data_IF_175262605441
#
_entry.id   IF_175262605441
#
_cell.length_a   1.000
_cell.length_b   1.000
_cell.length_c   1.000
_cell.angle_alpha   90.00
_cell.angle_beta   90.00
_cell.angle_gamma   90.00
#
_symmetry.space_group_name_H-M   'P 1'
#
loop_
_entity.id
_entity.type
_entity.pdbx_description
1 polymer ?
#
# COMPACT_ATOMS: atom_id res chain seq x y z
N UNK A 1 -42.76 13.59 -3.98
CA UNK A 1 -41.74 14.26 -4.38
C UNK A 1 -40.67 13.71 -3.86
N UNK A 2 -40.10 12.56 -4.99
CA UNK A 2 -39.06 12.11 -4.08
C UNK A 2 -38.14 12.70 -4.80
N UNK A 3 -37.09 12.61 -3.34
CA UNK A 3 -34.96 13.51 -4.22
C UNK A 3 -34.52 12.61 -3.86
N UNK A 4 -34.03 12.56 -5.51
CA UNK A 4 -33.19 11.61 -6.08
C UNK A 4 -31.74 12.25 -5.31
N UNK A 5 -31.07 11.08 -4.56
CA UNK A 5 -30.14 10.87 -3.71
C UNK A 5 -29.27 10.92 -5.08
N UNK A 6 -28.39 12.47 -5.27
CA UNK A 6 -27.44 12.60 -5.84
C UNK A 6 -26.12 11.80 -5.43
N UNK A 7 -25.99 10.83 -5.81
CA UNK A 7 -24.98 9.83 -5.37
C UNK A 7 -23.09 10.97 -5.97
N UNK A 8 -22.59 11.90 -5.50
CA UNK A 8 -21.79 11.82 -5.99
C UNK A 8 -20.31 10.89 -5.67
N UNK A 9 -19.44 11.05 -7.01
CA UNK A 9 -18.76 10.40 -6.72
C UNK A 9 -17.65 10.28 -5.66
N UNK A 10 -17.38 9.01 -4.83
CA UNK A 10 -15.95 9.66 -3.95
C UNK A 10 -14.88 10.42 -4.64
N UNK A 11 -14.02 11.25 -3.69
CA UNK A 11 -13.14 12.35 -4.04
C UNK A 11 -11.98 11.21 -4.07
N UNK A 12 -10.89 11.40 -4.62
CA UNK A 12 -9.70 10.45 -5.06
C UNK A 12 -9.08 10.45 -3.21
N UNK A 13 -9.14 11.08 -2.57
CA UNK A 13 -9.17 11.23 -0.85
C UNK A 13 -9.68 10.07 -0.05
N UNK A 14 -11.18 9.79 -0.57
CA UNK A 14 -11.92 8.88 0.14
C UNK A 14 -11.48 7.56 -0.63
N UNK A 15 -11.38 6.86 -1.76
CA UNK A 15 -10.78 6.51 -2.37
C UNK A 15 -10.01 5.92 -2.38
N UNK A 16 -9.02 6.72 -2.07
CA UNK A 16 -7.68 6.13 -1.05
C UNK A 16 -7.42 5.00 0.21
N UNK A 17 -8.61 5.95 1.17
CA UNK A 17 -8.35 5.54 2.13
C UNK A 17 -9.19 4.07 2.23
N UNK A 18 -9.92 4.03 1.36
CA UNK A 18 -11.00 2.36 1.21
C UNK A 18 -9.98 1.59 0.74
N UNK A 19 -9.13 1.85 -0.47
CA UNK A 19 -8.29 0.91 -1.10
C UNK A 19 -7.34 0.56 0.23
N UNK A 20 -6.74 1.17 0.98
CA UNK A 20 -6.08 1.00 2.15
C UNK A 20 -6.61 0.11 2.70
N UNK A 21 -7.76 0.24 3.43
CA UNK A 21 -8.57 -0.39 4.48
C UNK A 21 -8.90 -1.67 4.04
N UNK A 22 -9.10 -1.89 2.15
CA UNK A 22 -9.30 -3.10 1.76
C UNK A 22 -7.68 -3.75 1.41
N UNK A 23 -6.87 -3.29 1.40
CA UNK A 23 -5.52 -3.93 1.61
C UNK A 23 -5.12 -4.31 2.90
N UNK A 24 -5.69 -3.59 3.94
CA UNK A 24 -4.99 -4.13 5.11
C UNK A 24 -6.07 -5.61 5.00
N UNK A 25 -7.14 -5.80 5.11
CA UNK A 25 -8.31 -6.39 5.24
C UNK A 25 -7.66 -7.47 4.47
N UNK A 26 -7.57 -7.47 2.92
CA UNK A 26 -6.92 -8.59 2.24
C UNK A 26 -5.09 -9.24 2.57
N UNK A 27 -4.66 -8.30 2.91
CA UNK A 27 -3.38 -8.90 3.84
C UNK A 27 -3.49 -10.09 4.89
N UNK A 28 -4.40 -9.11 6.01
CA UNK A 28 -4.81 -9.68 7.24
C UNK A 28 -5.31 -10.92 6.65
N UNK A 29 -6.64 -11.40 5.62
CA UNK A 29 -6.90 -12.58 5.18
C UNK A 29 -5.93 -13.39 4.86
N UNK A 30 -4.80 -13.16 4.90
CA UNK A 30 -3.57 -14.06 3.96
C UNK A 30 -1.93 -14.40 5.23
N UNK A 31 -2.47 -14.13 6.21
CA UNK A 31 -1.72 -13.81 7.42
C UNK A 31 -0.78 -12.77 7.47
N UNK A 32 -0.68 -11.53 6.78
CA UNK A 32 0.34 -10.46 7.10
C UNK A 32 -0.89 -9.87 8.51
N UNK A 33 0.06 -9.49 9.55
CA UNK A 33 0.03 -9.08 10.53
C UNK A 33 0.31 -7.55 10.45
N UNK A 34 -0.84 -6.82 10.53
CA UNK A 34 -0.95 -5.09 10.12
C UNK A 34 -0.09 -4.59 11.60
N UNK A 35 1.17 -4.01 11.65
CA UNK A 35 1.24 -3.06 12.58
C UNK A 35 1.72 -2.06 12.27
N UNK A 36 1.53 -1.52 11.46
CA UNK A 36 1.25 0.08 11.14
C UNK A 36 0.91 0.52 9.95
N UNK A 37 -0.32 1.80 9.78
CA UNK A 37 -0.78 2.46 8.68
C UNK A 37 -0.44 3.58 8.48
N UNK A 38 -0.52 4.31 7.38
CA UNK A 38 0.24 5.50 6.93
C UNK A 38 1.49 6.45 7.48
N UNK A 39 2.24 5.29 7.78
CA UNK A 39 3.85 5.62 8.55
C UNK A 39 4.54 7.08 7.48
N UNK A 40 4.81 8.44 8.25
CA UNK A 40 5.29 9.17 7.76
C UNK A 40 6.53 9.53 8.07
N UNK A 41 7.04 9.61 7.52
CA UNK A 41 8.75 10.52 7.83
C UNK A 41 8.91 12.11 6.67
N UNK A 42 10.15 12.97 7.13
CA UNK A 42 10.31 14.08 6.33
C UNK A 42 10.38 13.73 4.96
N UNK A 43 10.82 12.52 4.36
CA UNK A 43 11.16 11.76 3.26
C UNK A 43 10.39 10.89 2.64
N UNK A 44 9.13 10.06 3.12
CA UNK A 44 8.75 9.90 2.37
C UNK A 44 7.64 9.42 3.35
N UNK A 45 6.61 8.21 2.84
CA UNK A 45 5.59 7.43 3.66
C UNK A 45 5.37 6.24 2.84
N UNK A 46 4.79 5.35 3.64
CA UNK A 46 4.12 3.59 3.44
C UNK A 46 2.91 3.73 3.73
N UNK A 47 2.44 3.56 3.25
CA UNK A 47 0.51 3.17 3.33
C UNK A 47 0.29 2.24 4.30
N UNK A 48 0.91 0.89 4.33
CA UNK A 48 1.06 0.11 5.72
C UNK A 48 2.27 -0.79 5.60
N UNK A 49 2.01 -1.02 7.35
CA UNK A 49 3.58 -1.85 7.58
C UNK A 49 3.16 -3.21 8.20
N UNK A 50 3.78 -4.07 7.89
CA UNK A 50 3.14 -5.66 8.04
C UNK A 50 4.04 -6.81 8.41
N UNK A 51 3.66 -7.55 9.32
CA UNK A 51 4.76 -8.80 9.11
C UNK A 51 4.01 -10.10 8.84
N UNK A 52 4.54 -10.70 8.26
CA UNK A 52 4.86 -11.73 7.47
C UNK A 52 5.75 -13.28 8.14
N UNK A 53 5.41 -13.76 8.49
CA UNK A 53 6.50 -14.22 9.36
C UNK A 53 7.19 -13.30 10.42
N UNK A 54 8.32 -13.55 10.22
CA UNK A 54 9.30 -12.66 10.58
C UNK A 54 9.97 -11.58 9.80
N UNK A 55 9.62 -11.42 8.62
CA UNK A 55 9.78 -10.41 8.02
C UNK A 55 8.77 -9.35 7.92
N UNK A 56 9.73 -8.31 7.98
CA UNK A 56 8.44 -6.67 7.83
C UNK A 56 8.53 -6.54 6.78
N UNK A 57 7.08 -6.23 5.99
CA UNK A 57 6.31 -6.19 5.03
C UNK A 57 6.37 -4.56 5.04
N UNK A 58 6.95 -3.83 3.74
CA UNK A 58 6.63 -2.34 3.75
C UNK A 58 5.55 -2.66 2.21
N UNK A 59 4.87 -1.91 2.55
CA UNK A 59 3.22 -2.23 1.55
C UNK A 59 2.87 -0.70 0.60
N UNK A 60 2.97 -0.59 -0.32
CA UNK A 60 2.50 0.59 -1.40
C UNK A 60 1.00 0.30 -1.77
N UNK A 61 0.00 1.04 -1.90
CA UNK A 61 -1.51 0.88 -2.24
C UNK A 61 -1.54 1.58 -3.27
N UNK A 62 -1.92 1.05 -4.16
CA UNK A 62 -2.27 1.94 -5.33
C UNK A 62 -3.51 1.34 -6.24
N UNK A 63 -4.49 2.43 -5.95
CA UNK A 63 -5.80 2.41 -6.87
C UNK A 63 -5.59 2.95 -8.34
N UNK A 64 -5.29 2.30 -9.63
CA UNK A 64 -4.94 2.15 -10.91
C UNK A 64 -5.80 2.69 -11.20
N UNK A 65 -6.02 3.87 -12.20
CA UNK A 65 -7.01 4.60 -12.57
C UNK A 65 -6.84 3.51 -14.59
N UNK A 66 -7.97 3.36 -15.10
CA UNK A 66 -8.01 2.77 -16.77
C UNK A 66 -6.68 3.24 -17.56
N UNK A 67 -5.75 3.91 -17.43
CA UNK A 67 -4.65 4.51 -18.06
C UNK A 67 -3.40 4.34 -17.62
N UNK A 68 -3.27 3.42 -16.31
CA UNK A 68 -2.02 3.11 -15.52
C UNK A 68 -1.25 1.89 -16.00
N UNK A 69 -1.45 1.50 -16.97
CA UNK A 69 -1.07 -0.18 -17.30
C UNK A 69 0.49 0.16 -17.42
N UNK A 70 1.19 -0.80 -16.64
CA UNK A 70 2.31 -1.08 -17.03
C UNK A 70 2.99 -2.18 -15.85
N UNK A 71 2.26 -2.79 -15.28
CA UNK A 71 2.63 -3.78 -14.58
C UNK A 71 3.09 -3.44 -12.78
N UNK A 72 3.77 -4.24 -11.90
CA UNK A 72 3.93 -3.62 -10.80
C UNK A 72 5.23 -2.92 -10.55
N UNK A 73 5.83 -2.66 -12.02
CA UNK A 73 7.80 -2.08 -12.08
C UNK A 73 7.06 -0.62 -12.59
N UNK A 74 5.99 -0.72 -13.80
CA UNK A 74 5.37 0.62 -13.69
C UNK A 74 4.78 1.18 -13.11
N UNK A 75 3.99 0.56 -12.32
CA UNK A 75 3.54 1.28 -10.48
C UNK A 75 4.19 1.89 -9.96
N UNK A 76 5.56 1.77 -9.65
CA UNK A 76 6.47 1.69 -8.43
C UNK A 76 7.32 2.17 -9.18
N UNK A 77 7.26 3.83 -9.31
CA UNK A 77 8.04 4.58 -9.89
C UNK A 77 9.94 4.58 -9.20
N UNK A 78 10.26 5.04 -9.70
CA UNK A 78 12.05 5.39 -9.49
C UNK A 78 11.76 6.12 -8.04
N UNK A 79 11.35 7.32 -8.29
CA UNK A 79 10.95 8.37 -7.39
C UNK A 79 10.19 7.90 -6.08
N UNK A 80 9.19 6.86 -6.38
CA UNK A 80 8.08 6.33 -5.45
C UNK A 80 9.13 5.58 -4.39
N UNK A 81 9.71 4.79 -5.16
CA UNK A 81 11.16 3.53 -4.63
C UNK A 81 11.81 4.24 -3.47
N UNK A 82 12.54 5.75 -4.08
CA UNK A 82 13.39 6.18 -3.09
C UNK A 82 12.70 6.71 -1.78
N UNK A 83 11.42 7.01 -2.00
CA UNK A 83 10.70 7.84 -0.99
C UNK A 83 10.02 6.70 -0.08
N UNK A 84 10.03 5.43 -0.20
CA UNK A 84 9.23 4.02 0.30
C UNK A 84 10.70 3.66 1.28
N UNK A 85 11.92 3.82 1.01
CA UNK A 85 13.33 3.28 1.08
C UNK A 85 13.56 4.37 2.06
N UNK A 86 13.49 5.85 1.90
CA UNK A 86 13.44 6.56 2.96
C UNK A 86 12.69 6.50 3.80
N UNK A 87 11.24 6.18 3.81
CA UNK A 87 10.48 5.94 4.77
C UNK A 87 11.09 4.51 5.71
N UNK A 88 11.76 3.79 5.05
CA UNK A 88 11.76 2.42 5.80
C UNK A 88 12.15 2.42 6.38
N UNK A 89 13.62 3.47 6.03
CA UNK A 89 14.77 3.24 6.78
C UNK A 89 14.67 3.62 7.78
N UNK A 90 13.75 5.17 7.98
CA UNK A 90 13.28 5.71 9.24
C UNK A 90 11.85 4.70 10.17
N UNK A 91 11.66 4.03 10.17
CA UNK A 91 11.00 3.07 10.40
C UNK A 91 11.55 2.21 11.26
N UNK A 92 12.73 1.30 10.46
CA UNK A 92 13.66 0.45 10.93
C UNK A 92 15.00 1.08 11.95
N UNK A 93 15.19 2.13 12.29
CA UNK A 93 15.98 3.23 12.74
C UNK A 93 15.27 2.95 14.34
N UNK A 94 13.82 2.31 14.39
CA UNK A 94 13.28 2.43 15.76
C UNK A 94 13.00 0.83 16.44
N UNK A 95 13.91 0.36 15.75
CA UNK A 95 13.83 -1.11 15.96
C UNK A 95 14.98 -1.84 16.40
N UNK A 96 15.34 -2.59 17.62
CA UNK A 96 16.05 -2.74 18.17
C UNK A 96 17.21 -3.71 17.45
N UNK A 97 16.72 -4.24 16.62
CA UNK A 97 17.41 -5.40 15.79
C UNK A 97 16.64 -4.75 14.50
N UNK A 98 17.23 -5.14 13.29
CA UNK A 98 16.57 -5.05 11.86
C UNK A 98 16.29 -6.39 11.44
N UNK A 99 15.02 -6.71 10.98
CA UNK A 99 14.53 -7.83 10.66
C UNK A 99 15.06 -8.08 9.04
N UNK A 100 14.42 -9.12 8.74
CA UNK A 100 14.16 -9.33 7.12
C UNK A 100 13.18 -8.45 6.95
N UNK A 101 13.42 -7.72 5.42
CA UNK A 101 12.47 -6.92 5.00
C UNK A 101 12.15 -6.78 3.33
N UNK A 102 10.42 -6.22 3.27
CA UNK A 102 10.54 -6.57 1.79
C UNK A 102 9.79 -5.66 1.23
N UNK A 103 9.72 -5.17 0.02
CA UNK A 103 8.48 -4.30 -0.41
C UNK A 103 7.11 -4.77 -1.05
N UNK A 104 6.62 -4.62 -0.90
CA UNK A 104 5.65 -5.27 -1.79
C UNK A 104 4.52 -4.14 -2.29
N UNK A 105 3.84 -4.67 -3.34
CA UNK A 105 2.48 -3.15 -3.59
C UNK A 105 1.79 -4.20 -3.72
N UNK A 106 0.27 -3.38 -3.63
CA UNK A 106 -0.99 -3.94 -4.00
C UNK A 106 -1.55 -2.92 -4.60
N UNK A 107 -2.18 -3.25 -5.79
CA UNK A 107 -2.86 -2.95 -7.44
C UNK A 107 -3.91 -3.46 -6.96
N UNK A 108 -4.79 -2.37 -7.23
CA UNK A 108 -5.99 -2.01 -7.53
C UNK A 108 -7.06 -1.64 -8.41
N UNK A 109 -7.68 -2.32 -9.42
CA UNK A 109 -8.65 -1.74 -10.53
C UNK A 109 -9.77 -1.01 -10.25
N UNK A 110 -10.01 -1.45 -8.63
CA UNK A 110 -11.38 -1.22 -8.67
C UNK A 110 -11.51 -1.47 -6.85
N UNK A 111 -12.46 -1.28 -6.09
CA UNK A 111 -12.65 -1.47 -5.01
C UNK A 111 -13.30 -2.76 -4.38
N UNK A 112 -12.25 -3.60 -5.04
CA UNK A 112 -12.94 -5.11 -4.83
C UNK A 112 -11.69 -6.81 -4.35
N UNK A 113 -11.81 -6.78 -3.51
CA UNK A 113 -10.90 -7.78 -2.33
C UNK A 113 -10.34 -9.09 -3.75
N UNK A 114 -11.17 -9.56 -4.35
CA UNK A 114 -11.28 -10.37 -5.55
C UNK A 114 -10.26 -9.70 -6.36
N UNK A 115 -10.03 -8.67 -6.80
CA UNK A 115 -9.08 -8.21 -8.26
C UNK A 115 -7.92 -7.47 -7.77
N UNK A 116 -7.76 -7.87 -6.55
CA UNK A 116 -6.40 -7.34 -6.24
C UNK A 116 -5.19 -7.91 -6.36
N UNK A 117 -4.23 -7.48 -7.06
CA UNK A 117 -2.93 -8.44 -7.27
C UNK A 117 -2.00 -7.66 -6.10
N UNK A 118 -1.73 -8.69 -5.32
CA UNK A 118 -0.32 -8.20 -4.48
C UNK A 118 1.05 -8.77 -5.21
N UNK A 119 1.47 -8.20 -5.40
CA UNK A 119 2.83 -8.21 -6.42
C UNK A 119 4.13 -8.46 -4.90
N UNK A 120 4.17 -9.40 -4.53
CA UNK A 120 5.53 -8.85 -3.84
C UNK A 120 7.03 -8.96 -3.88
N UNK A 121 7.88 -8.51 -3.16
CA UNK A 121 9.34 -8.13 -3.44
C UNK A 121 9.27 -7.10 -4.71
N UNK A 122 8.28 -6.27 -5.14
CA UNK A 122 7.65 -5.36 -5.97
C UNK A 122 9.07 -4.53 -6.45
N UNK A 123 10.20 -4.53 -5.55
CA UNK A 123 11.35 -3.68 -5.66
C UNK A 123 12.59 -4.16 -4.84
N UNK A 124 13.54 -4.57 -5.05
CA UNK A 124 14.47 -4.74 -4.17
C UNK A 124 15.42 -3.58 -3.58
N UNK A 125 16.00 -3.24 -2.66
CA UNK A 125 17.28 -2.02 -2.29
C UNK A 125 18.24 -1.60 -2.72
#
# INVERSE_FOLDING_TARGET
>A
MTAERHTVAPSRAEAGTRAEALAAEFLTARGVTIVERNFRTRFGEIDLIGRDGDTLVFVEVRLRRRNDYGGAAGSVTYAKRARLKAAARGYLSRLRREPPCRFDALLLDTLDPARIEWVRDAFSE
#
